data_IF_791807797467
#
_entry.id   IF_791807797467
#
_cell.length_a   1.000
_cell.length_b   1.000
_cell.length_c   1.000
_cell.angle_alpha   90.00
_cell.angle_beta   90.00
_cell.angle_gamma   90.00
#
_symmetry.space_group_name_H-M   'P 1'
#
loop_
_entity.id
_entity.type
_entity.pdbx_description
1 polymer ?
#
# COMPACT_ATOMS: atom_id res chain seq x y z
N UNK A 1 21.38 3.04 -0.13
CA UNK A 1 19.49 3.54 0.13
C UNK A 1 19.97 3.60 1.52
N UNK A 2 18.49 4.57 1.30
CA UNK A 2 18.07 5.07 2.96
C UNK A 2 17.63 3.59 3.65
N UNK A 3 17.92 3.54 5.16
CA UNK A 3 17.57 2.78 6.43
C UNK A 3 15.68 3.04 6.36
N UNK A 4 14.88 2.67 7.01
CA UNK A 4 13.71 3.00 7.96
C UNK A 4 13.90 3.80 8.67
N UNK A 5 15.04 3.95 9.75
CA UNK A 5 14.94 4.76 10.60
C UNK A 5 16.01 6.14 10.21
N UNK A 6 17.00 5.69 8.95
CA UNK A 6 17.00 7.45 8.32
C UNK A 6 16.03 8.09 7.60
N UNK A 7 14.95 7.33 6.78
CA UNK A 7 14.26 7.96 6.38
C UNK A 7 13.42 8.36 7.67
N UNK A 8 13.17 7.66 8.70
CA UNK A 8 12.38 8.61 9.79
C UNK A 8 12.78 9.91 10.26
N UNK A 9 14.21 9.99 10.40
CA UNK A 9 14.77 10.87 10.56
C UNK A 9 15.20 12.15 10.17
N UNK A 10 15.08 11.55 8.65
CA UNK A 10 14.95 12.36 7.38
C UNK A 10 13.28 13.41 7.41
N UNK A 11 12.28 12.56 7.61
CA UNK A 11 10.96 12.96 7.84
C UNK A 11 10.98 13.88 8.33
N UNK A 12 11.01 13.77 9.58
CA UNK A 12 10.97 14.47 11.02
C UNK A 12 11.68 15.71 10.92
N UNK A 13 13.00 15.94 10.54
CA UNK A 13 13.68 17.02 10.43
C UNK A 13 12.96 18.14 9.00
N UNK A 14 11.87 17.84 8.33
CA UNK A 14 11.48 18.80 7.17
C UNK A 14 9.99 19.12 7.73
N UNK A 15 10.09 20.14 7.06
CA UNK A 15 8.64 20.67 7.26
C UNK A 15 7.26 20.11 6.69
N UNK A 16 6.55 20.40 6.95
CA UNK A 16 5.17 19.25 6.10
C UNK A 16 4.87 19.34 5.39
N UNK A 17 5.06 20.40 4.48
CA UNK A 17 5.33 20.26 3.38
C UNK A 17 6.38 19.39 1.82
N UNK A 18 7.37 19.42 3.08
CA UNK A 18 9.07 19.07 2.51
C UNK A 18 8.52 16.99 2.63
N UNK A 19 7.89 16.85 4.39
CA UNK A 19 7.44 15.61 4.74
C UNK A 19 6.66 15.08 3.85
N UNK A 20 5.59 15.95 3.11
CA UNK A 20 4.29 15.04 2.57
C UNK A 20 5.20 14.87 1.38
N UNK A 21 5.87 15.82 0.73
CA UNK A 21 6.69 15.39 -0.55
C UNK A 21 7.76 14.25 -0.54
N UNK A 22 8.14 14.20 0.50
CA UNK A 22 9.20 12.81 0.46
C UNK A 22 8.61 11.82 0.99
N UNK A 23 7.54 11.51 1.80
CA UNK A 23 6.86 10.53 1.64
C UNK A 23 6.06 10.19 0.81
N UNK A 24 5.68 11.34 -0.20
CA UNK A 24 4.86 10.55 -1.93
C UNK A 24 5.95 10.16 -2.53
N UNK A 25 7.33 11.00 -2.79
CA UNK A 25 9.04 10.10 -3.06
C UNK A 25 8.62 8.95 -2.81
N UNK A 26 8.47 8.48 -1.51
CA UNK A 26 8.94 7.37 -1.69
C UNK A 26 7.98 6.16 -1.59
N UNK A 27 6.67 6.31 -1.61
CA UNK A 27 5.66 5.34 -1.69
C UNK A 27 5.66 5.19 -3.40
N UNK A 28 5.70 6.14 -4.13
CA UNK A 28 5.38 6.14 -5.70
C UNK A 28 7.25 5.95 -6.13
N UNK A 29 8.08 5.85 -5.71
CA UNK A 29 9.24 5.57 -6.18
C UNK A 29 9.91 6.49 -7.52
N UNK A 30 9.47 7.18 -7.66
CA UNK A 30 9.42 8.26 -8.86
C UNK A 30 10.48 9.10 -9.10
N UNK A 31 10.89 9.25 -10.26
CA UNK A 31 12.17 10.35 -9.75
C UNK A 31 11.58 11.50 -9.91
N UNK A 32 12.50 12.22 -9.34
CA UNK A 32 12.02 13.69 -8.56
C UNK A 32 11.60 14.60 -9.29
N UNK A 33 12.15 14.68 -10.92
CA UNK A 33 11.21 15.47 -12.04
C UNK A 33 9.88 14.76 -12.75
N UNK A 34 9.56 14.13 -12.16
CA UNK A 34 8.49 13.22 -11.83
C UNK A 34 7.36 13.48 -11.17
N UNK A 35 8.14 13.74 -9.92
CA UNK A 35 6.92 13.46 -9.16
C UNK A 35 6.70 15.67 -8.88
N UNK A 36 8.00 16.28 -9.54
CA UNK A 36 7.61 18.28 -9.40
C UNK A 36 6.27 18.31 -10.81
N UNK A 37 6.03 17.24 -11.22
CA UNK A 37 5.21 17.21 -12.22
C UNK A 37 3.71 16.79 -12.60
N UNK A 38 3.84 16.40 -10.97
CA UNK A 38 2.09 15.85 -11.05
C UNK A 38 1.62 16.65 -10.50
N UNK A 39 0.12 16.82 -11.13
CA UNK A 39 -1.06 17.57 -10.84
C UNK A 39 -2.17 16.64 -10.58
N UNK A 40 -3.35 17.82 -10.21
CA UNK A 40 -4.34 16.62 -9.27
C UNK A 40 -5.00 16.20 -10.31
N UNK A 41 -5.11 16.32 -11.26
CA UNK A 41 -5.86 15.35 -12.70
C UNK A 41 -5.75 14.48 -12.70
N UNK A 42 -4.01 13.78 -11.89
CA UNK A 42 -3.30 12.70 -12.42
C UNK A 42 -4.04 11.96 -11.48
N UNK A 43 -4.38 12.01 -10.19
CA UNK A 43 -4.83 11.58 -8.85
C UNK A 43 -6.14 11.13 -8.87
N UNK A 44 -6.06 9.22 -8.91
CA UNK A 44 -7.18 8.84 -9.12
C UNK A 44 -7.87 7.98 -7.00
N UNK A 45 -8.97 8.67 -7.00
CA UNK A 45 -9.37 8.01 -5.51
C UNK A 45 -9.94 7.07 -5.77
N UNK A 46 -10.34 6.82 -6.88
CA UNK A 46 -11.68 5.31 -6.86
C UNK A 46 -11.16 3.95 -6.50
N UNK A 47 -9.66 3.11 -6.27
CA UNK A 47 -9.19 2.39 -5.85
C UNK A 47 -8.52 2.35 -4.43
N UNK A 48 -8.56 1.09 -3.93
CA UNK A 48 -8.25 0.78 -2.38
C UNK A 48 -7.52 1.38 -2.31
N UNK A 49 -6.14 1.86 -2.78
CA UNK A 49 -5.22 2.91 -2.43
C UNK A 49 -5.08 3.63 -3.78
N UNK A 50 -4.61 5.28 -3.49
CA UNK A 50 -4.62 6.52 -4.47
C UNK A 50 -3.58 6.07 -4.74
N UNK A 51 -4.00 6.24 -6.32
CA UNK A 51 -3.01 5.98 -7.43
C UNK A 51 -3.09 7.47 -8.14
N UNK A 52 -1.59 7.41 -8.90
CA UNK A 52 -0.70 8.57 -8.97
C UNK A 52 -0.67 8.33 -10.82
N UNK A 53 -0.76 8.67 -11.55
CA UNK A 53 -0.45 8.08 -13.08
C UNK A 53 0.88 9.35 -13.21
N UNK A 54 1.89 8.68 -13.74
CA UNK A 54 3.16 9.46 -14.32
C UNK A 54 3.10 9.48 -15.50
N UNK A 55 2.91 10.55 -16.16
CA UNK A 55 3.15 10.28 -17.72
C UNK A 55 3.73 10.59 -18.09
N UNK A 56 4.26 9.87 -19.64
CA UNK A 56 5.18 9.61 -20.36
C UNK A 56 6.05 10.68 -21.02
N UNK A 57 5.35 12.25 -20.95
CA UNK A 57 5.59 13.52 -21.58
C UNK A 57 6.63 14.03 -20.02
N UNK A 58 7.08 13.10 -19.13
CA UNK A 58 7.57 13.19 -18.15
C UNK A 58 9.11 12.54 -18.24
N UNK A 59 8.47 11.37 -18.59
CA UNK A 59 9.82 10.22 -18.44
C UNK A 59 10.45 10.15 -19.34
N UNK A 60 11.93 9.95 -18.74
CA UNK A 60 12.82 9.57 -19.86
C UNK A 60 12.47 8.62 -21.34
N UNK A 61 11.58 7.68 -20.33
CA UNK A 61 11.26 6.55 -21.54
C UNK A 61 10.42 6.66 -21.97
N UNK A 62 9.34 6.98 -21.95
CA UNK A 62 7.79 7.84 -22.86
C UNK A 62 7.13 6.47 -22.67
N UNK A 63 7.50 6.38 -21.45
CA UNK A 63 5.98 5.34 -20.68
C UNK A 63 5.15 5.60 -19.24
N UNK A 64 4.09 5.90 -19.59
CA UNK A 64 3.50 6.17 -18.46
C UNK A 64 3.52 5.09 -17.45
N UNK A 65 3.12 4.91 -16.21
CA UNK A 65 3.18 4.13 -15.25
C UNK A 65 2.13 4.86 -14.07
N UNK A 66 1.28 4.31 -13.31
CA UNK A 66 0.72 3.94 -12.29
C UNK A 66 1.77 4.23 -10.86
N UNK A 67 1.60 4.81 -10.37
CA UNK A 67 1.90 4.21 -8.55
C UNK A 67 0.92 4.66 -7.52
N UNK A 68 0.95 4.06 -6.45
CA UNK A 68 0.23 4.29 -5.54
C UNK A 68 0.75 5.18 -4.30
N UNK A 69 0.08 5.37 -3.13
CA UNK A 69 0.28 6.12 -2.19
C UNK A 69 -0.41 4.81 -0.87
N UNK A 70 0.69 4.77 0.36
CA UNK A 70 0.33 4.34 1.53
C UNK A 70 -0.24 4.73 2.38
N UNK A 71 -1.23 4.08 2.97
CA UNK A 71 -2.49 4.52 3.95
C UNK A 71 -1.57 5.38 5.35
N UNK A 72 -0.33 5.24 5.21
CA UNK A 72 0.17 6.52 6.10
C UNK A 72 0.09 7.66 5.63
N UNK A 73 0.37 8.03 4.19
CA UNK A 73 0.39 8.72 3.36
C UNK A 73 -0.84 9.66 2.89
N UNK A 74 -1.41 8.53 2.76
CA UNK A 74 -2.95 9.01 2.42
C UNK A 74 -3.65 10.20 3.11
N UNK A 75 -3.83 10.33 4.59
CA UNK A 75 -4.76 11.35 4.98
C UNK A 75 -4.11 12.88 4.69
N UNK A 76 -2.71 12.69 4.97
CA UNK A 76 -1.85 14.34 4.58
C UNK A 76 -1.98 14.36 2.95
N UNK A 77 -2.35 13.06 2.30
CA UNK A 77 -1.88 14.07 0.78
C UNK A 77 -3.69 14.21 0.28
N UNK A 78 -4.54 13.58 0.86
CA UNK A 78 -6.03 14.24 0.89
C UNK A 78 -6.20 15.75 0.93
N UNK A 79 -5.62 15.77 2.37
CA UNK A 79 -5.30 17.34 2.75
C UNK A 79 -5.48 18.16 1.65
N UNK A 80 -4.03 17.91 0.76
CA UNK A 80 -3.47 18.33 -0.27
C UNK A 80 -4.25 18.81 -1.22
N UNK A 81 -4.76 17.45 -2.00
CA UNK A 81 -5.49 17.66 -2.63
C UNK A 81 -6.95 18.50 -2.75
N UNK A 82 -7.59 18.37 -1.51
CA UNK A 82 -8.50 19.45 -1.39
C UNK A 82 -8.54 21.00 -1.56
N UNK A 83 -6.72 21.46 -1.34
CA UNK A 83 -6.45 22.52 -1.47
C UNK A 83 -5.81 23.46 -2.90
N UNK A 84 -6.23 21.82 -3.84
CA UNK A 84 -5.53 22.18 -5.11
C UNK A 84 -6.94 22.30 -6.39
N UNK A 85 -6.39 22.99 -7.33
CA UNK A 85 -7.19 22.76 -8.65
C UNK A 85 -6.28 21.63 -9.48
N UNK A 86 -8.05 21.37 -10.20
CA UNK A 86 -7.36 19.77 -11.28
C UNK A 86 -5.87 20.05 -11.76
N UNK A 87 -5.70 21.29 -12.31
CA UNK A 87 -4.48 21.59 -13.19
C UNK A 87 -3.38 22.15 -12.28
N UNK A 88 -3.53 22.21 -11.05
CA UNK A 88 -2.14 22.53 -10.74
C UNK A 88 -1.08 21.21 -10.16
N UNK A 89 -0.17 21.94 -10.32
CA UNK A 89 1.01 20.94 -9.84
C UNK A 89 0.74 21.08 -8.36
N UNK A 90 1.10 19.55 -7.47
CA UNK A 90 0.90 19.53 -6.38
C UNK A 90 2.04 19.47 -5.77
N UNK A 91 3.30 19.27 -6.31
CA UNK A 91 4.79 19.79 -5.92
C UNK A 91 5.76 20.26 -6.31
N UNK A 92 5.37 20.76 -7.71
CA UNK A 92 6.12 21.69 -8.48
C UNK A 92 6.13 22.90 -8.11
N UNK A 93 7.20 23.77 -8.30
CA UNK A 93 7.32 25.28 -8.00
C UNK A 93 7.11 26.46 -9.39
N UNK A 94 7.54 25.04 -10.51
CA UNK A 94 7.30 25.73 -11.90
C UNK A 94 6.89 25.04 -12.54
N UNK A 95 5.99 25.30 -13.67
CA UNK A 95 5.91 24.87 -14.86
C UNK A 95 7.33 24.40 -15.81
N UNK A 96 8.15 24.67 -15.32
CA UNK A 96 9.44 24.20 -16.53
C UNK A 96 10.23 23.51 -15.17
N UNK A 97 10.35 22.16 -15.65
CA UNK A 97 10.84 20.89 -15.36
C UNK A 97 11.93 21.16 -14.46
N UNK A 98 13.00 21.64 -15.07
CA UNK A 98 14.42 21.78 -15.50
C UNK A 98 14.17 22.42 -13.95
N UNK A 99 13.95 23.44 -14.19
CA UNK A 99 14.03 24.48 -12.42
C UNK A 99 13.08 24.15 -11.45
N UNK A 100 11.89 23.71 -11.40
CA UNK A 100 11.44 22.93 -10.34
C UNK A 100 12.00 21.65 -10.04
N UNK A 101 12.72 20.50 -11.12
CA UNK A 101 13.60 19.76 -10.59
C UNK A 101 15.32 20.33 -9.66
N UNK A 102 15.53 21.54 -9.89
CA UNK A 102 16.90 22.36 -9.67
C UNK A 102 16.47 22.78 -8.06
N UNK A 103 15.12 23.37 -7.83
CA UNK A 103 15.04 23.98 -6.69
C UNK A 103 14.33 22.22 -5.76
N UNK A 104 14.02 21.25 -6.26
CA UNK A 104 13.79 20.49 -4.52
C UNK A 104 15.18 19.59 -4.83
N UNK A 105 16.28 19.51 -5.75
CA UNK A 105 17.41 19.19 -5.40
C UNK A 105 18.19 20.35 -4.46
N UNK A 106 18.01 21.80 -4.02
CA UNK A 106 18.48 22.34 -3.76
C UNK A 106 18.11 22.34 -2.04
N UNK A 107 16.83 21.77 -2.28
CA UNK A 107 15.70 22.06 -1.06
C UNK A 107 15.79 20.83 0.21
N UNK A 108 15.97 19.38 -0.67
CA UNK A 108 16.35 18.24 -0.22
C UNK A 108 18.06 18.42 0.53
N UNK A 109 19.63 19.21 -0.23
CA UNK A 109 20.64 19.13 0.11
C UNK A 109 20.54 20.09 1.10
N UNK A 110 19.22 21.48 1.48
CA UNK A 110 19.81 21.99 2.84
C UNK A 110 19.04 20.62 3.74
N UNK A 111 18.09 20.24 4.13
CA UNK A 111 17.77 18.94 4.59
C UNK A 111 18.83 18.22 5.15
N UNK A 112 19.62 17.45 4.34
CA UNK A 112 21.08 16.83 4.45
C UNK A 112 22.08 17.53 5.12
N UNK A 113 22.12 18.43 4.74
CA UNK A 113 23.13 19.07 5.38
C UNK A 113 22.96 19.67 6.69
N UNK A 114 21.56 20.09 7.07
CA UNK A 114 21.32 20.59 8.19
C UNK A 114 20.94 19.03 9.45
N UNK A 115 20.81 18.09 8.52
CA UNK A 115 21.11 16.78 9.72
C UNK A 115 22.24 15.98 9.43
N UNK A 116 23.39 16.28 8.47
CA UNK A 116 24.58 15.82 8.89
C UNK A 116 25.01 16.63 10.18
N UNK A 117 24.99 17.91 10.77
CA UNK A 117 25.18 18.12 11.80
C UNK A 117 24.68 17.44 13.17
N UNK A 118 23.84 16.87 12.99
CA UNK A 118 23.67 16.00 14.57
C UNK A 118 23.92 14.20 14.08
N UNK A 119 24.09 13.84 12.43
CA UNK A 119 24.13 12.65 11.93
C UNK A 119 24.94 12.58 11.08
N UNK A 120 26.02 12.49 11.42
CA UNK A 120 27.36 12.42 10.58
C UNK A 120 27.03 11.53 8.95
N UNK A 121 26.42 10.31 9.06
CA UNK A 121 26.23 9.87 7.98
C UNK A 121 25.27 9.97 7.03
N UNK A 122 24.53 11.34 7.62
CA UNK A 122 23.92 12.13 6.13
C UNK A 122 25.05 12.83 5.46
N UNK A 123 26.30 13.02 5.89
CA UNK A 123 27.23 14.03 5.52
C UNK A 123 28.25 13.09 4.40
N UNK A 124 28.19 11.75 4.28
CA UNK A 124 28.95 10.49 4.11
C UNK A 124 29.35 11.04 2.17
N UNK A 125 30.38 10.73 1.89
CA UNK A 125 30.51 10.78 0.27
C UNK A 125 31.07 9.24 -0.07
N UNK A 126 31.13 8.97 -1.17
CA UNK A 126 31.42 7.78 -2.05
C UNK A 126 33.08 7.90 -1.88
N UNK A 127 34.00 7.54 -1.47
CA UNK A 127 35.77 8.02 -1.93
C UNK A 127 35.59 8.03 -3.67
N UNK A 128 35.15 7.02 -4.07
CA UNK A 128 35.23 6.60 -5.71
C UNK A 128 34.74 8.03 -6.77
N UNK A 129 33.74 8.78 -6.26
CA UNK A 129 33.13 9.86 -7.02
C UNK A 129 32.83 11.19 -6.07
N UNK A 130 33.31 11.25 -4.75
CA UNK A 130 32.97 12.32 -3.97
C UNK A 130 31.85 12.63 -4.19
N UNK A 131 31.11 12.14 -4.28
CA UNK A 131 29.39 12.01 -4.45
C UNK A 131 28.58 11.37 -3.31
N UNK A 132 27.75 12.23 -2.49
CA UNK A 132 26.62 12.03 -1.84
C UNK A 132 26.12 10.66 -1.52
N UNK A 133 25.99 9.80 -0.47
CA UNK A 133 25.50 8.85 -0.41
C UNK A 133 24.07 8.93 -0.21
N UNK A 134 23.69 10.09 0.56
CA UNK A 134 22.02 10.33 0.85
C UNK A 134 21.93 11.61 0.05
N UNK A 135 20.85 11.56 -1.13
CA UNK A 135 20.59 12.52 -2.43
C UNK A 135 18.95 12.28 -2.53
N UNK A 136 18.41 12.96 -2.64
CA UNK A 136 16.88 12.42 -3.38
C UNK A 136 16.56 11.28 -3.71
N UNK A 137 17.65 11.23 -4.89
CA UNK A 137 17.55 9.73 -5.43
C UNK A 137 17.46 8.39 -5.04
N UNK A 138 18.18 8.66 -3.78
CA UNK A 138 18.67 7.47 -2.49
C UNK A 138 17.33 7.22 -1.79
N UNK A 139 16.45 7.88 -1.92
CA UNK A 139 14.98 7.47 -1.76
C UNK A 139 14.50 6.73 -2.34
N UNK A 140 14.33 7.03 -3.31
CA UNK A 140 14.15 6.14 -5.30
C UNK A 140 14.22 4.37 -4.71
N UNK A 141 15.89 4.88 -4.24
CA UNK A 141 16.71 3.72 -4.36
C UNK A 141 16.07 2.91 -2.52
N UNK A 142 15.77 3.48 -1.80
CA UNK A 142 14.97 3.06 -0.57
C UNK A 142 13.47 2.25 -1.10
N UNK A 143 12.49 3.10 -2.22
CA UNK A 143 11.39 2.35 -2.46
C UNK A 143 11.65 0.72 -3.24
N UNK A 144 12.69 0.83 -3.96
CA UNK A 144 13.46 -0.30 -4.46
C UNK A 144 13.92 -1.37 -4.11
N UNK A 145 14.42 -1.05 -2.96
CA UNK A 145 14.88 -1.98 -1.88
C UNK A 145 13.79 -2.98 -1.04
N UNK A 146 12.83 -1.82 -0.67
CA UNK A 146 11.57 -2.15 0.34
C UNK A 146 10.38 -3.04 -0.95
N UNK A 147 10.39 -2.72 -1.76
CA UNK A 147 9.57 -3.59 -2.70
C UNK A 147 10.26 -4.54 -3.01
N UNK A 148 11.58 -4.74 -3.21
CA UNK A 148 12.64 -6.29 -3.53
C UNK A 148 12.65 -7.19 -2.19
N UNK A 149 12.43 -6.24 -0.80
CA UNK A 149 12.05 -7.19 0.49
C UNK A 149 10.97 -8.22 0.45
N UNK A 150 9.87 -6.98 0.17
CA UNK A 150 8.60 -7.60 0.01
C UNK A 150 8.05 -8.61 -0.70
N UNK A 151 8.80 -8.51 -2.10
CA UNK A 151 8.20 -9.45 -2.99
C UNK A 151 9.46 -10.47 -3.65
N UNK A 152 10.47 -9.65 -4.89
CA UNK A 152 10.91 -9.96 -5.57
C UNK A 152 11.78 -8.43 -6.12
N UNK A 153 13.59 -9.01 -6.88
CA UNK A 153 14.53 -7.95 -7.50
C UNK A 153 13.33 -7.28 -8.99
N UNK A 154 12.61 -8.27 -9.34
CA UNK A 154 11.96 -7.75 -10.57
C UNK A 154 10.85 -6.67 -9.81
N UNK A 155 10.25 -6.84 -8.69
CA UNK A 155 8.59 -6.40 -8.54
C UNK A 155 9.48 -4.73 -7.94
N UNK A 156 10.87 -4.47 -7.36
CA UNK A 156 11.67 -3.71 -7.15
C UNK A 156 11.68 -2.81 -8.06
N UNK A 157 12.62 -3.30 -8.72
CA UNK A 157 13.21 -2.55 -10.46
C UNK A 157 11.77 -2.25 -11.19
N UNK A 158 11.16 -3.08 -11.55
CA UNK A 158 9.72 -2.54 -12.10
C UNK A 158 8.70 -1.64 -11.34
N UNK A 159 8.20 -1.39 -10.02
CA UNK A 159 7.72 -0.34 -9.82
C UNK A 159 8.25 0.68 -9.31
N UNK A 160 9.40 1.17 -9.26
CA UNK A 160 10.60 2.03 -9.79
C UNK A 160 10.51 3.01 -10.87
N UNK A 161 10.68 1.57 -11.61
CA UNK A 161 10.50 1.86 -13.53
C UNK A 161 12.22 2.02 -14.16
N UNK A 162 12.88 1.31 -13.49
CA UNK A 162 14.09 0.74 -14.22
C UNK A 162 14.13 0.11 -15.56
N UNK A 163 14.31 0.38 -16.57
CA UNK A 163 14.30 0.05 -18.20
C UNK A 163 14.34 -1.17 -18.13
N UNK A 164 15.29 -2.21 -18.16
CA UNK A 164 15.45 -4.02 -17.81
C UNK A 164 13.74 -4.35 -17.29
N UNK A 165 13.15 -4.17 -16.68
CA UNK A 165 12.12 -4.59 -16.00
C UNK A 165 10.89 -4.34 -16.42
N UNK A 166 10.86 -2.69 -17.18
CA UNK A 166 9.66 -2.54 -17.95
C UNK A 166 8.29 -2.90 -18.81
N UNK A 167 9.26 -4.03 -19.47
CA UNK A 167 8.47 -4.98 -20.20
C UNK A 167 7.95 -6.19 -19.11
N UNK A 168 8.47 -6.30 -17.69
CA UNK A 168 7.66 -7.46 -16.62
C UNK A 168 6.57 -6.08 -16.35
N UNK A 169 6.61 -5.28 -15.79
CA UNK A 169 5.51 -4.07 -15.21
C UNK A 169 4.64 -4.30 -16.17
N UNK A 170 4.71 -4.03 -17.28
CA UNK A 170 3.52 -4.19 -18.59
C UNK A 170 3.01 -5.45 -17.98
N UNK A 171 3.70 -6.74 -18.39
CA UNK A 171 2.82 -8.13 -18.29
C UNK A 171 1.75 -8.25 -17.02
N UNK A 172 2.25 -7.77 -15.69
CA UNK A 172 2.15 -8.56 -14.52
C UNK A 172 0.85 -6.81 -13.95
N UNK A 173 0.53 -6.30 -15.22
CA UNK A 173 -0.43 -4.89 -14.64
C UNK A 173 -1.77 -5.13 -13.97
N UNK A 174 -2.26 -6.59 -13.78
CA UNK A 174 -3.50 -6.50 -13.86
C UNK A 174 -3.31 -6.97 -11.99
N UNK A 175 -2.47 -6.90 -11.42
CA UNK A 175 -2.24 -7.56 -10.13
C UNK A 175 -0.87 -6.39 -9.04
N UNK A 176 -1.04 -5.35 -10.14
CA UNK A 176 0.23 -4.48 -9.89
C UNK A 176 -0.27 -3.48 -8.59
N UNK A 177 -1.33 -3.42 -8.28
CA UNK A 177 -2.25 -2.83 -7.20
C UNK A 177 -2.04 -3.97 -5.81
N UNK A 178 -2.21 -5.32 -6.04
CA UNK A 178 -2.25 -6.06 -5.13
C UNK A 178 -0.61 -6.19 -4.81
N UNK A 179 0.44 -6.42 -5.40
CA UNK A 179 1.90 -5.85 -5.24
C UNK A 179 2.28 -5.28 -4.94
N UNK A 180 1.52 -4.17 -4.75
CA UNK A 180 1.49 -2.81 -3.72
C UNK A 180 1.66 -3.05 -2.47
N UNK A 181 0.03 -3.63 -2.23
CA UNK A 181 -0.32 -3.72 -1.04
C UNK A 181 0.52 -4.72 -0.04
N UNK A 182 0.85 -5.51 -0.83
CA UNK A 182 1.94 -6.58 -0.19
C UNK A 182 3.08 -5.60 0.46
N UNK A 183 3.59 -4.72 -0.36
CA UNK A 183 4.93 -4.08 -0.16
C UNK A 183 4.38 -2.82 0.88
N UNK A 184 3.09 -2.37 1.24
CA UNK A 184 3.03 -1.24 1.77
C UNK A 184 3.96 -1.05 3.41
N UNK A 185 3.59 -1.94 3.88
CA UNK A 185 4.08 -2.00 4.76
C UNK A 185 5.29 -1.88 5.34
N UNK A 186 6.72 -2.56 4.34
CA UNK A 186 7.82 -2.38 4.06
C UNK A 186 8.22 -0.68 3.52
N UNK A 187 7.19 -0.29 2.58
CA UNK A 187 7.17 1.05 2.87
C UNK A 187 7.47 2.17 3.50
N UNK A 188 6.33 1.70 4.56
CA UNK A 188 5.77 2.42 5.48
C UNK A 188 7.14 2.65 6.80
N UNK A 189 7.06 3.68 7.75
CA UNK A 189 7.84 4.21 8.18
C UNK A 189 7.08 4.61 9.76
N UNK A 190 6.26 5.45 9.93
CA UNK A 190 5.81 5.43 10.85
C UNK A 190 4.99 4.55 11.33
N UNK A 191 3.78 3.52 10.67
CA UNK A 191 3.40 2.73 10.91
C UNK A 191 3.38 1.53 10.05
N UNK A 192 2.51 0.24 10.91
CA UNK A 192 2.79 -1.23 10.09
C UNK A 192 1.32 -1.27 10.26
N UNK A 193 0.71 -1.80 9.47
CA UNK A 193 -0.45 -2.63 9.24
C UNK A 193 -0.24 -4.25 9.76
N UNK A 194 -0.68 -4.54 10.87
CA UNK A 194 -1.02 -5.74 10.66
C UNK A 194 -2.05 -6.25 9.12
N UNK A 195 -0.93 -6.96 8.35
CA UNK A 195 -1.65 -7.88 7.25
C UNK A 195 -2.22 -9.09 7.99
N UNK A 196 -3.61 -8.78 8.31
CA UNK A 196 -4.28 -10.29 8.43
C UNK A 196 -3.74 -11.04 7.04
N UNK A 197 -2.85 -11.61 6.97
CA UNK A 197 -3.04 -12.47 5.20
C UNK A 197 -4.69 -12.76 5.20
N UNK A 198 -4.92 -12.71 3.69
CA UNK A 198 -6.20 -13.00 3.35
C UNK A 198 -6.12 -14.53 3.34
N UNK A 199 -5.05 -15.40 2.93
CA UNK A 199 -5.02 -16.38 3.19
C UNK A 199 -5.56 -17.07 4.96
N UNK A 200 -5.26 -16.46 5.50
CA UNK A 200 -5.23 -16.82 7.25
C UNK A 200 -6.26 -17.04 7.40
N UNK A 201 -7.24 -15.33 7.06
CA UNK A 201 -8.64 -14.82 7.22
C UNK A 201 -9.65 -15.97 6.72
N UNK A 202 -9.28 -16.16 5.23
CA UNK A 202 -10.23 -16.98 4.37
C UNK A 202 -10.12 -18.53 4.48
N UNK A 203 -8.86 -18.75 5.35
CA UNK A 203 -8.76 -20.37 5.94
C UNK A 203 -9.33 -20.16 7.14
N UNK A 204 -9.60 -19.19 8.00
CA UNK A 204 -10.82 -19.17 9.26
C UNK A 204 -12.29 -18.79 9.01
N UNK A 205 -12.46 -18.44 8.08
CA UNK A 205 -13.70 -18.27 7.27
C UNK A 205 -14.00 -19.30 6.89
N UNK A 206 -13.20 -20.51 5.81
CA UNK A 206 -13.75 -21.39 5.39
C UNK A 206 -13.82 -23.02 6.82
N UNK A 207 -12.99 -22.68 7.95
CA UNK A 207 -13.21 -23.49 8.75
C UNK A 207 -14.09 -23.16 9.67
N UNK A 208 -14.53 -21.82 9.82
CA UNK A 208 -15.84 -21.84 10.49
C UNK A 208 -17.25 -21.57 9.55
N UNK A 209 -17.17 -22.04 8.10
CA UNK A 209 -18.75 -21.95 7.59
C UNK A 209 -18.21 -23.47 7.19
N UNK A 210 -17.49 -24.57 7.49
CA UNK A 210 -17.59 -26.22 7.58
C UNK A 210 -17.98 -26.66 8.87
N UNK A 211 -17.65 -26.09 9.66
CA UNK A 211 -18.36 -26.24 11.00
C UNK A 211 -19.79 -25.71 11.12
N UNK A 212 -20.00 -24.63 10.56
CA UNK A 212 -21.53 -24.20 10.83
C UNK A 212 -22.26 -25.11 9.78
N UNK A 213 -21.84 -25.92 8.72
CA UNK A 213 -22.75 -26.65 8.30
C UNK A 213 -22.89 -28.04 8.77
N UNK A 214 -21.69 -28.67 9.35
CA UNK A 214 -21.84 -30.06 9.93
C UNK A 214 -22.60 -29.11 11.40
N UNK A 215 -22.70 -28.03 12.58
CA UNK A 215 -23.95 -28.06 13.01
C UNK A 215 -25.57 -28.21 12.51
N UNK A 216 -25.58 -27.59 11.33
CA UNK A 216 -26.81 -27.25 10.67
C UNK A 216 -27.35 -28.91 10.11
N UNK A 217 -26.16 -29.95 9.91
CA UNK A 217 -26.62 -31.04 9.60
C UNK A 217 -26.94 -31.67 10.67
N UNK A 218 -26.71 -31.71 11.79
CA UNK A 218 -26.80 -32.17 13.03
C UNK A 218 -27.69 -31.53 13.63
N UNK A 219 -28.25 -30.61 13.30
CA UNK A 219 -29.55 -29.84 13.83
C UNK A 219 -30.96 -30.42 12.91
N UNK A 220 -30.34 -30.74 11.96
CA UNK A 220 -31.43 -31.69 10.55
C UNK A 220 -32.08 -32.88 11.47
N UNK A 221 -30.34 -33.65 11.74
CA UNK A 221 -31.08 -34.90 12.48
C UNK A 221 -32.02 -34.70 13.57
N UNK A 222 -31.26 -34.09 14.26
CA UNK A 222 -31.96 -33.47 15.54
C UNK A 222 -33.82 -33.61 15.60
N UNK A 223 -33.76 -32.73 14.20
CA UNK A 223 -35.33 -32.21 14.39
C UNK A 223 -35.72 -33.51 13.59
N UNK A 224 -35.54 -34.60 12.75
CA UNK A 224 -36.21 -35.39 12.20
C UNK A 224 -35.87 -36.61 13.69
N UNK A 225 -35.33 -36.51 14.52
CA UNK A 225 -35.73 -37.67 15.76
C UNK A 225 -36.54 -37.20 16.35
N UNK A 226 -36.85 -35.83 16.68
CA UNK A 226 -37.96 -35.60 17.56
C UNK A 226 -39.25 -35.38 16.78
N UNK A 227 -39.50 -35.30 15.70
CA UNK A 227 -40.74 -35.29 14.73
C UNK A 227 -41.13 -37.30 15.02
N UNK A 228 -40.35 -38.13 15.31
CA UNK A 228 -40.60 -39.39 14.85
C UNK A 228 -40.96 -39.76 16.07
N UNK A 229 -39.90 -39.20 17.33
CA UNK A 229 -40.73 -39.20 19.12
C UNK A 229 -41.96 -38.77 19.26
N UNK A 230 -42.25 -37.04 18.34
CA UNK A 230 -43.50 -36.80 18.41
C UNK A 230 -44.78 -37.55 18.39
N UNK A 231 -44.52 -38.21 16.77
CA UNK A 231 -45.45 -39.65 16.14
C UNK A 231 -45.63 -40.67 17.09
N UNK A 232 -44.07 -41.12 17.67
CA UNK A 232 -44.51 -41.84 18.98
C UNK A 232 -45.54 -41.40 20.43
N UNK A 233 -45.65 -40.60 20.49
CA UNK A 233 -45.68 -40.13 21.55
C UNK A 233 -47.19 -39.36 21.55
N UNK A 234 -47.49 -38.98 20.51
CA UNK A 234 -49.24 -39.07 19.99
C UNK A 234 -49.79 -40.37 19.75
N UNK A 235 -49.12 -41.32 19.15
CA UNK A 235 -49.68 -42.66 19.16
C UNK A 235 -50.03 -43.42 20.73
N UNK A 236 -49.23 -43.00 21.23
CA UNK A 236 -48.85 -43.73 22.79
C UNK A 236 -50.05 -43.12 23.28
N UNK A 237 -50.60 -41.54 23.22
CA UNK A 237 -51.72 -41.07 23.66
C UNK A 237 -52.94 -41.35 23.62
N UNK A 238 -53.37 -41.67 22.06
CA UNK A 238 -54.09 -42.49 21.26
C UNK A 238 -54.70 -43.61 22.18
N UNK A 239 -53.39 -44.86 22.32
CA UNK A 239 -54.07 -45.74 22.95
C UNK A 239 -54.59 -45.93 24.34
N UNK A 240 -54.16 -45.06 24.99
CA UNK A 240 -54.30 -45.00 26.07
C UNK A 240 -55.59 -44.59 26.35
N UNK A 241 -56.24 -43.50 25.23
CA UNK A 241 -57.40 -42.45 25.24
C UNK A 241 -57.89 -43.87 24.99
N UNK A 242 -58.03 -44.67 24.06
CA UNK A 242 -59.06 -46.13 24.18
C UNK A 242 -58.80 -46.79 25.56
N UNK A 243 -57.87 -47.15 26.15
CA UNK A 243 -57.49 -48.27 27.36
C UNK A 243 -58.70 -47.48 28.36
N UNK A 244 -58.58 -46.27 28.07
CA UNK A 244 -59.42 -45.71 29.82
C UNK A 244 -61.50 -45.66 28.87
N UNK A 245 -61.44 -45.99 27.89
CA UNK A 245 -62.69 -45.85 27.70
C UNK A 245 -63.67 -47.40 27.60
N UNK A 246 -62.32 -48.23 27.71
CA UNK A 246 -62.68 -49.86 27.52
C UNK A 246 -63.20 -50.68 28.44
N UNK A 247 -62.25 -49.64 29.79
CA UNK A 247 -62.72 -50.02 31.10
C UNK A 247 -63.49 -49.11 31.97
#
# INVERSE_FOLDING_TARGET
PFTKEQMRILLDRCSNQAKLKYMVLKDTGCRIGELVQIRKCDVDLSQKRIAVRVHAKYTKMKKAKTAFITKETEPMFRILLKHKKDEELLFGTSEDKYSAKGSEKAHFTYYRNELAKDYPEFGERYQSNNRHKKTVHSIRSFTATQCTRAIDESWGHGYTGHKKYLDQYIRDKDDYLEKFIRSENHLMIYETMEVVDSDERVAKLEARLNELENNEQETNQKKKHLSELDIEITTLEQQLSILKQTN
#
